data_IF_520013632181
#
_entry.id   IF_520013632181
#
_cell.length_a   1.000
_cell.length_b   1.000
_cell.length_c   1.000
_cell.angle_alpha   90.00
_cell.angle_beta   90.00
_cell.angle_gamma   90.00
#
_symmetry.space_group_name_H-M   'P 1'
#
loop_
_entity.id
_entity.type
_entity.pdbx_description
1 polymer ?
#
# COMPACT_ATOMS: atom_id res chain seq x y z
N UNK A 1 -80.46 50.31 5.61
CA UNK A 1 -79.43 49.68 5.59
C UNK A 1 -78.66 49.22 4.58
N UNK A 2 -77.94 49.79 5.07
CA UNK A 2 -76.70 49.82 3.05
C UNK A 2 -75.37 48.94 3.79
N UNK A 3 -75.64 47.75 2.59
CA UNK A 3 -74.20 47.10 2.89
C UNK A 3 -73.47 47.35 2.16
N UNK A 4 -72.09 47.92 2.78
CA UNK A 4 -71.15 48.08 1.58
C UNK A 4 -70.41 46.55 1.37
N UNK A 5 -69.50 46.32 -0.35
CA UNK A 5 -69.37 45.32 -0.45
C UNK A 5 -67.29 45.95 -1.22
N UNK A 6 -66.52 45.62 -0.08
CA UNK A 6 -65.42 45.82 0.02
C UNK A 6 -64.90 44.66 -1.22
N UNK A 7 -64.71 45.74 -2.55
CA UNK A 7 -64.13 44.52 -3.38
C UNK A 7 -62.38 44.49 -2.95
N UNK A 8 -61.51 43.26 -2.65
CA UNK A 8 -59.96 43.47 -2.28
C UNK A 8 -59.69 42.74 -3.62
N UNK A 9 -59.02 44.32 -4.30
CA UNK A 9 -58.33 43.99 -5.55
C UNK A 9 -56.68 43.00 -4.96
N UNK A 10 -56.69 42.13 -5.49
CA UNK A 10 -55.37 40.99 -5.68
C UNK A 10 -54.45 41.54 -6.80
N UNK A 11 -53.11 41.93 -6.66
CA UNK A 11 -52.34 42.52 -7.56
C UNK A 11 -51.62 40.92 -7.28
N UNK A 12 -51.54 39.79 -8.46
CA UNK A 12 -50.57 39.14 -8.95
C UNK A 12 -49.15 39.95 -9.34
N UNK A 13 -48.19 39.89 -8.51
CA UNK A 13 -46.84 40.16 -9.00
C UNK A 13 -45.92 39.02 -9.70
N UNK A 14 -46.36 39.06 -10.91
CA UNK A 14 -45.33 38.04 -11.70
C UNK A 14 -44.24 38.02 -11.75
N UNK A 15 -43.26 37.56 -11.00
CA UNK A 15 -41.55 37.34 -10.76
C UNK A 15 -41.40 37.06 -11.62
N UNK A 16 -40.68 36.85 -12.98
CA UNK A 16 -40.12 36.12 -13.70
C UNK A 16 -38.95 35.79 -13.58
N UNK A 17 -38.77 34.60 -12.93
CA UNK A 17 -37.66 33.85 -13.10
C UNK A 17 -37.14 33.68 -14.33
N UNK A 18 -35.85 34.67 -14.69
CA UNK A 18 -34.65 34.45 -15.62
C UNK A 18 -34.25 33.23 -15.35
N UNK A 19 -34.83 32.01 -15.53
CA UNK A 19 -34.04 30.98 -15.28
C UNK A 19 -32.37 31.07 -16.38
N UNK A 20 -31.20 31.42 -15.52
CA UNK A 20 -29.93 31.43 -15.88
C UNK A 20 -29.51 30.38 -16.36
N UNK A 21 -29.43 29.77 -17.50
CA UNK A 21 -28.91 28.84 -18.27
C UNK A 21 -27.36 28.87 -17.95
N UNK A 22 -27.00 28.06 -16.83
CA UNK A 22 -25.34 28.43 -16.87
C UNK A 22 -24.94 27.30 -17.55
N UNK A 23 -24.37 27.51 -18.77
CA UNK A 23 -23.81 26.69 -19.64
C UNK A 23 -23.28 26.08 -18.93
N UNK A 24 -23.24 24.65 -18.74
CA UNK A 24 -22.10 24.16 -18.14
C UNK A 24 -20.27 23.98 -18.84
N UNK A 25 -19.94 24.75 -17.87
CA UNK A 25 -18.17 24.62 -18.92
C UNK A 25 -18.31 23.32 -19.72
N UNK A 26 -17.56 23.08 -20.69
CA UNK A 26 -17.76 21.75 -21.45
C UNK A 26 -16.41 21.74 -20.39
N UNK A 27 -16.35 20.14 -20.28
CA UNK A 27 -15.69 19.47 -18.73
C UNK A 27 -14.06 19.34 -20.17
N UNK A 28 -13.59 19.60 -19.86
CA UNK A 28 -12.04 20.05 -20.51
C UNK A 28 -11.38 18.66 -19.98
N UNK A 29 -11.32 17.51 -20.88
CA UNK A 29 -11.29 16.57 -20.98
C UNK A 29 -9.22 16.48 -20.84
N UNK A 30 -8.73 16.28 -20.04
CA UNK A 30 -7.21 15.94 -20.00
C UNK A 30 -6.50 14.89 -20.32
N UNK A 31 -5.79 14.45 -20.83
CA UNK A 31 -5.21 13.01 -20.91
C UNK A 31 -4.06 13.74 -19.93
N UNK A 32 -4.17 12.75 -18.90
CA UNK A 32 -3.36 12.57 -17.66
C UNK A 32 -3.20 11.72 -16.78
N UNK A 33 -1.97 10.71 -16.57
CA UNK A 33 -0.94 10.67 -16.89
C UNK A 33 -1.09 10.45 -18.99
N UNK A 34 -0.42 11.10 -19.18
CA UNK A 34 -0.24 10.58 -21.15
C UNK A 34 0.85 9.97 -21.01
N UNK A 35 1.06 8.34 -21.57
CA UNK A 35 2.66 8.17 -21.48
C UNK A 35 2.48 7.69 -23.11
N UNK A 36 3.83 8.34 -23.76
CA UNK A 36 4.36 7.98 -25.01
C UNK A 36 5.11 6.66 -25.40
N UNK A 37 5.13 6.45 -26.68
CA UNK A 37 5.98 5.58 -26.98
C UNK A 37 7.37 5.69 -26.29
N UNK A 38 8.16 4.80 -26.21
CA UNK A 38 9.70 5.15 -25.59
C UNK A 38 10.00 5.44 -24.15
N UNK A 39 8.56 5.59 -23.43
CA UNK A 39 8.94 6.11 -21.61
C UNK A 39 8.43 7.61 -22.08
N UNK A 40 8.58 8.38 -22.37
CA UNK A 40 8.25 9.87 -22.68
C UNK A 40 6.34 10.21 -22.06
N UNK A 41 6.34 10.39 -20.43
CA UNK A 41 5.00 10.98 -19.93
C UNK A 41 5.03 12.56 -19.86
N UNK A 42 3.85 12.57 -20.31
CA UNK A 42 3.30 14.05 -20.07
C UNK A 42 2.25 14.22 -19.54
N UNK A 43 2.04 15.06 -17.78
CA UNK A 43 0.89 14.94 -17.02
C UNK A 43 0.75 16.41 -16.96
N UNK A 44 -0.53 16.75 -17.30
CA UNK A 44 -1.12 17.99 -17.00
C UNK A 44 -2.29 18.02 -16.20
N UNK A 45 -2.35 19.65 -15.58
CA UNK A 45 -3.18 19.71 -14.86
C UNK A 45 -4.34 20.53 -15.49
N UNK A 46 -5.39 21.22 -15.47
CA UNK A 46 -5.85 22.55 -15.46
C UNK A 46 -6.24 23.49 -14.79
N UNK A 47 -6.11 24.37 -13.99
CA UNK A 47 -5.94 25.70 -13.45
C UNK A 47 -5.50 26.96 -13.84
N UNK A 48 -6.68 27.42 -14.34
CA UNK A 48 -6.30 28.97 -14.77
C UNK A 48 -5.89 29.69 -14.45
N UNK A 49 -6.18 29.88 -12.59
CA UNK A 49 -5.91 30.99 -11.75
C UNK A 49 -5.23 30.37 -10.83
N UNK A 50 -4.45 29.04 -10.84
CA UNK A 50 -3.69 29.28 -9.82
C UNK A 50 -2.16 29.64 -10.35
N UNK A 51 -1.35 30.47 -9.05
CA UNK A 51 0.03 30.96 -9.29
C UNK A 51 0.72 30.01 -9.92
N UNK A 52 0.64 28.66 -9.22
CA UNK A 52 1.66 27.59 -9.17
C UNK A 52 1.51 26.01 -8.78
N UNK A 53 1.54 25.78 -10.16
CA UNK A 53 1.49 23.92 -9.77
C UNK A 53 2.69 23.19 -9.97
N UNK A 54 2.98 22.42 -9.02
CA UNK A 54 4.44 21.02 -9.16
C UNK A 54 3.39 19.75 -9.01
N UNK A 55 4.42 19.23 -9.75
CA UNK A 55 4.49 17.39 -9.62
C UNK A 55 5.35 16.98 -8.75
N UNK A 56 4.66 16.24 -7.84
CA UNK A 56 5.36 15.39 -6.80
C UNK A 56 5.37 14.22 -6.89
N UNK A 57 6.37 13.65 -7.20
CA UNK A 57 6.53 11.99 -7.27
C UNK A 57 7.50 11.35 -5.93
N UNK A 58 7.19 9.55 -5.98
CA UNK A 58 7.81 8.92 -5.25
C UNK A 58 9.28 9.14 -4.44
N UNK A 59 9.94 9.80 -5.20
CA UNK A 59 11.38 10.21 -4.63
C UNK A 59 11.18 11.76 -3.73
N UNK A 60 10.25 12.35 -3.59
CA UNK A 60 10.26 13.24 -2.73
C UNK A 60 10.59 14.70 -3.53
N UNK A 61 10.75 14.58 -4.80
CA UNK A 61 11.34 15.99 -5.72
C UNK A 61 10.33 16.31 -5.99
N UNK A 62 9.68 17.94 -5.89
CA UNK A 62 8.98 18.63 -6.52
C UNK A 62 9.37 19.67 -7.77
N UNK A 63 8.64 18.80 -8.79
CA UNK A 63 8.87 19.43 -10.41
C UNK A 63 7.97 20.55 -10.86
N UNK A 64 8.52 21.47 -11.19
CA UNK A 64 7.55 23.20 -11.29
C UNK A 64 6.56 22.17 -12.65
N UNK A 65 5.60 22.91 -13.11
CA UNK A 65 5.05 22.65 -14.12
C UNK A 65 4.62 24.00 -14.95
N UNK A 66 4.95 23.88 -16.28
CA UNK A 66 4.79 25.03 -17.04
C UNK A 66 3.28 25.25 -17.32
N UNK A 67 2.51 26.24 -17.66
CA UNK A 67 1.30 27.06 -17.89
C UNK A 67 1.64 27.23 -19.22
N UNK A 68 0.67 26.87 -20.03
CA UNK A 68 0.11 27.36 -21.55
C UNK A 68 -0.57 28.30 -21.53
N UNK A 69 -1.35 28.91 -22.39
CA UNK A 69 -1.96 30.56 -22.56
C UNK A 69 -4.02 29.88 -22.10
N UNK A 70 -3.87 28.43 -22.41
CA UNK A 70 -5.13 28.40 -21.88
C UNK A 70 -5.24 27.67 -20.56
N UNK A 71 -4.19 27.74 -20.10
CA UNK A 71 -4.67 27.77 -18.49
C UNK A 71 -4.12 26.18 -17.99
N UNK A 72 -3.50 25.11 -18.74
CA UNK A 72 -3.23 24.33 -18.58
C UNK A 72 -1.49 23.90 -18.04
N UNK A 73 -1.50 23.69 -17.12
CA UNK A 73 0.02 23.55 -16.52
C UNK A 73 0.51 21.78 -16.88
N UNK A 74 1.46 21.91 -17.38
CA UNK A 74 2.07 20.51 -17.84
C UNK A 74 3.61 20.28 -17.25
N UNK A 75 4.21 18.97 -17.27
CA UNK A 75 5.82 18.35 -16.87
C UNK A 75 5.77 17.52 -17.92
N UNK A 76 6.45 17.16 -18.59
CA UNK A 76 7.07 16.25 -19.80
C UNK A 76 8.72 15.72 -19.36
N UNK A 77 9.12 14.03 -19.32
CA UNK A 77 10.16 13.71 -18.66
C UNK A 77 10.23 12.45 -19.33
N UNK A 78 11.20 11.85 -19.18
CA UNK A 78 11.22 10.01 -19.36
C UNK A 78 11.47 9.73 -18.75
N UNK A 79 10.66 8.18 -18.51
CA UNK A 79 10.69 7.36 -16.87
C UNK A 79 10.71 6.12 -17.61
N UNK A 80 11.76 5.37 -17.01
CA UNK A 80 11.94 4.22 -17.45
C UNK A 80 10.64 3.23 -16.71
N UNK A 81 10.60 1.82 -17.64
CA UNK A 81 9.27 1.27 -16.86
C UNK A 81 8.89 0.63 -15.85
N UNK A 82 7.69 1.11 -14.99
CA UNK A 82 7.47 0.99 -13.76
C UNK A 82 6.03 1.62 -13.53
N UNK A 83 5.52 1.19 -12.57
CA UNK A 83 4.28 1.97 -12.04
C UNK A 83 5.10 3.56 -10.70
N UNK A 84 4.58 4.83 -11.65
CA UNK A 84 5.21 5.33 -10.02
C UNK A 84 3.78 5.98 -9.32
N UNK A 85 4.60 7.01 -8.22
CA UNK A 85 3.02 7.43 -7.41
C UNK A 85 3.17 8.74 -7.64
N UNK A 86 2.40 9.60 -7.92
CA UNK A 86 2.42 11.24 -8.07
C UNK A 86 1.23 11.55 -7.36
N UNK A 87 0.85 13.21 -7.17
CA UNK A 87 0.47 14.03 -6.79
C UNK A 87 0.55 15.11 -7.44
N UNK A 88 -0.55 16.04 -7.83
CA UNK A 88 -0.34 17.72 -7.65
C UNK A 88 -0.08 18.73 -6.64
N UNK A 89 0.80 19.36 -6.48
CA UNK A 89 0.47 20.47 -5.33
C UNK A 89 -0.18 22.27 -6.24
N UNK A 90 -0.68 22.58 -5.92
CA UNK A 90 -1.55 22.98 -6.43
C UNK A 90 -2.09 24.82 -5.63
N UNK A 91 -0.91 25.65 -5.62
CA UNK A 91 -0.70 26.89 -4.41
C UNK A 91 -0.58 26.23 -3.05
N UNK A 92 0.27 25.23 -2.91
CA UNK A 92 0.55 24.59 -1.81
C UNK A 92 -0.49 23.40 -1.41
N UNK A 93 -1.67 23.43 -1.95
CA UNK A 93 -3.07 22.46 -2.03
C UNK A 93 -2.57 20.58 -2.66
N UNK A 94 -2.40 19.56 -1.84
CA UNK A 94 -1.80 18.58 -2.07
C UNK A 94 -3.32 17.31 -3.26
N UNK A 95 -3.40 17.39 -4.15
CA UNK A 95 -4.26 16.09 -4.31
C UNK A 95 -3.76 15.67 -5.80
N UNK A 96 -4.58 13.86 -5.91
CA UNK A 96 -4.22 13.09 -6.58
C UNK A 96 -4.70 14.03 -8.22
N UNK A 97 -4.54 13.63 -9.63
CA UNK A 97 -4.79 13.57 -11.09
C UNK A 97 -6.58 13.86 -10.74
N UNK A 98 -7.16 14.14 -11.16
CA UNK A 98 -8.64 14.26 -11.33
C UNK A 98 -8.81 13.60 -12.95
N UNK A 99 -8.46 13.28 -13.33
CA UNK A 99 -8.04 12.55 -14.83
C UNK A 99 -7.94 11.68 -14.74
N UNK A 100 -7.19 10.65 -13.91
CA UNK A 100 -6.51 9.73 -13.34
C UNK A 100 -7.07 8.69 -12.80
N UNK A 101 -7.83 7.69 -13.40
CA UNK A 101 -9.11 6.39 -12.96
C UNK A 101 -7.91 5.68 -11.70
N UNK A 102 -6.61 6.02 -12.18
CA UNK A 102 -5.50 4.71 -11.37
C UNK A 102 -5.25 5.59 -10.07
N UNK A 103 -5.82 5.44 -8.64
CA UNK A 103 -5.35 5.74 -7.68
C UNK A 103 -4.89 4.73 -6.68
N UNK A 104 -3.91 4.96 -5.51
CA UNK A 104 -3.55 4.20 -4.33
C UNK A 104 -4.66 4.95 -3.27
N UNK A 105 -5.48 4.62 -2.83
CA UNK A 105 -6.23 5.09 -1.04
C UNK A 105 -5.16 5.32 -0.90
N UNK A 106 -5.47 6.00 0.73
CA UNK A 106 -4.62 6.26 1.59
C UNK A 106 -5.76 6.40 2.92
N UNK A 107 -5.81 5.28 3.79
CA UNK A 107 -6.59 4.93 4.99
C UNK A 107 -6.49 6.84 5.85
N UNK A 108 -7.88 6.82 6.49
CA UNK A 108 -7.91 7.89 7.02
C UNK A 108 -7.65 8.81 6.67
N UNK A 109 -7.69 9.43 5.22
CA UNK A 109 -7.26 10.87 3.76
C UNK A 109 -8.76 10.61 3.16
N UNK A 110 -8.64 11.99 2.71
CA UNK A 110 -9.65 12.24 1.87
C UNK A 110 -9.11 12.22 0.32
N UNK A 111 -7.74 12.01 0.63
CA UNK A 111 -7.30 11.91 -1.05
C UNK A 111 -6.27 10.43 -0.86
N UNK A 112 -6.27 9.80 -2.03
CA UNK A 112 -5.28 9.14 -2.41
C UNK A 112 -4.30 9.77 -3.41
N UNK A 113 -3.13 8.66 -3.73
CA UNK A 113 -2.56 9.26 -4.68
C UNK A 113 -2.23 8.29 -6.00
N UNK A 114 -1.73 9.05 -7.34
CA UNK A 114 -2.38 8.50 -8.67
C UNK A 114 -1.45 8.16 -8.92
N UNK A 115 -1.04 7.06 -9.65
CA UNK A 115 -0.11 6.04 -10.45
C UNK A 115 -0.44 6.17 -11.58
N UNK A 116 0.74 6.23 -12.02
CA UNK A 116 1.47 6.45 -13.80
C UNK A 116 2.12 5.24 -14.16
N UNK A 117 1.46 4.40 -14.85
CA UNK A 117 2.01 2.99 -15.02
C UNK A 117 2.79 3.07 -16.73
N UNK A 118 4.17 3.59 -16.67
CA UNK A 118 4.68 3.12 -17.68
C UNK A 118 4.86 2.00 -18.25
N UNK A 119 4.23 1.31 -19.62
CA UNK A 119 4.78 -0.46 -19.83
C UNK A 119 6.19 -0.57 -20.22
N UNK A 120 6.56 -1.60 -19.88
CA UNK A 120 7.94 -2.26 -20.30
C UNK A 120 7.49 -3.89 -20.53
N UNK A 121 8.69 -4.60 -20.81
CA UNK A 121 8.68 -5.59 -21.23
C UNK A 121 8.14 -6.73 -20.50
N UNK A 122 7.47 -7.45 -21.06
CA UNK A 122 6.97 -8.61 -20.37
C UNK A 122 7.34 -9.33 -19.45
N UNK A 123 8.68 -9.25 -19.74
CA UNK A 123 9.64 -10.05 -18.43
C UNK A 123 9.64 -9.22 -17.11
N UNK A 124 9.26 -7.93 -16.81
CA UNK A 124 9.06 -7.71 -15.82
C UNK A 124 7.59 -8.52 -14.75
N UNK A 125 7.80 -8.72 -13.49
CA UNK A 125 7.21 -9.45 -13.20
C UNK A 125 5.85 -8.96 -13.04
N UNK A 126 5.78 -7.47 -12.83
CA UNK A 126 4.60 -6.62 -12.39
C UNK A 126 3.88 -6.16 -13.75
N UNK A 127 3.97 -6.61 -14.64
CA UNK A 127 3.58 -6.05 -15.98
C UNK A 127 2.15 -7.57 -16.25
N UNK A 128 0.86 -6.85 -17.19
CA UNK A 128 -0.08 -7.57 -17.05
C UNK A 128 0.62 -8.75 -18.16
N UNK A 129 0.38 -10.25 -18.24
CA UNK A 129 0.81 -11.05 -19.31
C UNK A 129 -0.44 -11.94 -19.15
N UNK A 130 -0.66 -12.52 -20.24
CA UNK A 130 -1.57 -13.61 -20.89
C UNK A 130 -1.20 -15.28 -20.08
N UNK A 131 -1.64 -15.01 -19.07
CA UNK A 131 -1.42 -16.42 -17.78
C UNK A 131 -2.98 -16.39 -16.97
N UNK A 132 -2.51 -17.74 -17.04
CA UNK A 132 -3.74 -17.96 -15.90
C UNK A 132 -3.55 -17.16 -14.56
N UNK A 133 -4.83 -16.14 -13.91
CA UNK A 133 -4.87 -15.60 -12.98
C UNK A 133 -5.64 -15.76 -11.77
N UNK A 134 -5.19 -15.44 -10.63
CA UNK A 134 -5.92 -15.60 -9.39
C UNK A 134 -6.61 -14.55 -8.68
N UNK A 135 -6.95 -15.39 -7.49
CA UNK A 135 -8.79 -14.23 -7.14
C UNK A 135 -8.56 -13.53 -6.06
N UNK A 136 -8.75 -12.15 -6.24
CA UNK A 136 -8.96 -11.38 -4.71
C UNK A 136 -10.30 -11.58 -4.56
N UNK A 137 -9.95 -11.64 -3.25
CA UNK A 137 -11.48 -11.74 -1.77
C UNK A 137 -11.19 -10.98 -0.99
N UNK A 138 -12.16 -9.76 -0.73
CA UNK A 138 -11.96 -9.24 0.20
C UNK A 138 -13.00 -9.76 1.36
N UNK A 139 -12.75 -9.82 2.74
CA UNK A 139 -13.40 -10.36 3.90
C UNK A 139 -13.70 -9.36 5.08
N UNK A 140 -14.97 -8.98 4.97
CA UNK A 140 -14.93 -7.83 6.24
C UNK A 140 -15.19 -8.97 7.83
N UNK A 141 -14.26 -8.36 8.63
CA UNK A 141 -14.68 -8.58 10.37
C UNK A 141 -15.04 -8.03 11.58
N UNK A 142 -15.44 -8.16 12.22
CA UNK A 142 -14.95 -7.08 13.66
C UNK A 142 -14.22 -7.95 14.69
N UNK A 143 -13.00 -6.84 14.83
CA UNK A 143 -11.58 -7.29 15.97
C UNK A 143 -12.27 -6.97 17.18
N UNK A 144 -11.95 -8.06 17.79
CA UNK A 144 -12.48 -8.06 19.20
C UNK A 144 -11.03 -7.52 20.31
N UNK A 145 -9.93 -7.35 19.34
CA UNK A 145 -8.96 -6.75 19.89
C UNK A 145 -8.88 -5.68 19.62
N UNK A 146 -8.78 -5.03 18.43
CA UNK A 146 -8.71 -3.90 18.26
C UNK A 146 -10.21 -3.05 18.30
N UNK A 147 -11.49 -3.69 18.85
CA UNK A 147 -12.51 -2.84 18.80
C UNK A 147 -13.16 -2.54 17.73
N UNK A 148 -12.84 -2.75 16.23
CA UNK A 148 -13.22 -1.80 14.98
C UNK A 148 -13.86 -3.10 14.10
N UNK A 149 -14.69 -2.14 12.54
CA UNK A 149 -14.60 -3.02 11.71
C UNK A 149 -13.38 -2.83 10.62
N UNK A 150 -12.73 -4.27 10.22
CA UNK A 150 -11.56 -4.41 9.75
C UNK A 150 -11.92 -4.84 8.41
N UNK A 151 -10.95 -5.71 7.65
CA UNK A 151 -10.82 -6.01 6.33
C UNK A 151 -9.62 -6.57 6.37
N UNK A 152 -9.56 -7.49 5.69
CA UNK A 152 -8.49 -8.53 5.19
C UNK A 152 -8.61 -8.81 3.51
N UNK A 153 -7.49 -8.67 2.94
CA UNK A 153 -7.47 -9.38 1.34
C UNK A 153 -7.09 -10.19 1.01
N UNK A 154 -7.27 -11.44 0.36
CA UNK A 154 -6.86 -12.60 -0.21
C UNK A 154 -6.88 -12.76 -1.45
N UNK A 155 -4.97 -13.38 -1.52
CA UNK A 155 -4.94 -13.55 -3.11
C UNK A 155 -5.25 -14.80 -3.23
N UNK A 156 -5.74 -15.73 -4.06
CA UNK A 156 -5.72 -17.06 -4.35
C UNK A 156 -5.11 -17.49 -5.16
N UNK A 157 -4.19 -18.34 -5.60
CA UNK A 157 -3.60 -18.65 -6.67
C UNK A 157 -3.84 -19.22 -7.81
N UNK A 158 -3.89 -19.18 -9.12
CA UNK A 158 -4.58 -19.69 -10.42
C UNK A 158 -5.17 -20.94 -10.01
N UNK A 159 -6.45 -21.47 -10.11
CA UNK A 159 -6.41 -23.01 -9.90
C UNK A 159 -6.85 -23.41 -8.75
N UNK A 160 -6.71 -22.38 -7.88
CA UNK A 160 -6.83 -22.62 -6.50
C UNK A 160 -8.31 -23.43 -6.15
N UNK A 161 -8.25 -24.66 -5.44
CA UNK A 161 -8.91 -25.91 -5.07
C UNK A 161 -8.62 -25.89 -4.00
N UNK A 162 -10.13 -25.63 -2.95
CA UNK A 162 -10.31 -25.45 -1.68
C UNK A 162 -10.38 -26.71 -0.92
N UNK A 163 -10.18 -28.26 -1.35
CA UNK A 163 -10.23 -29.65 -1.65
C UNK A 163 -9.15 -30.37 -1.85
N UNK A 164 -7.85 -29.48 -2.45
CA UNK A 164 -6.67 -30.32 -3.01
C UNK A 164 -6.23 -30.85 -1.30
N UNK A 165 -5.83 -31.96 -2.00
CA UNK A 165 -4.99 -33.14 -0.43
C UNK A 165 -3.83 -32.08 0.30
N UNK A 166 -2.93 -31.31 -0.61
CA UNK A 166 -1.46 -30.68 -0.22
C UNK A 166 -2.15 -29.40 0.15
N UNK A 167 -2.14 -28.66 1.27
CA UNK A 167 -2.67 -27.56 1.81
C UNK A 167 -1.86 -26.26 0.73
N UNK A 168 -2.10 -25.33 0.60
CA UNK A 168 -1.18 -24.02 0.17
C UNK A 168 -0.40 -23.35 1.53
N UNK A 169 0.47 -23.43 1.03
CA UNK A 169 1.01 -22.17 1.88
C UNK A 169 0.67 -20.87 2.02
N UNK A 170 0.50 -20.23 3.44
CA UNK A 170 0.64 -18.77 3.14
C UNK A 170 1.63 -17.78 3.20
N UNK A 171 1.65 -16.21 2.97
CA UNK A 171 2.78 -15.38 2.75
C UNK A 171 1.86 -14.41 3.62
N UNK A 172 1.77 -13.61 4.55
CA UNK A 172 0.79 -12.73 5.10
C UNK A 172 1.70 -11.36 5.08
N UNK A 173 1.24 -10.21 4.09
CA UNK A 173 1.97 -9.43 3.34
C UNK A 173 1.59 -7.99 4.15
N UNK A 174 2.55 -7.60 4.64
CA UNK A 174 1.91 -6.19 5.54
C UNK A 174 2.06 -4.90 4.48
N UNK A 175 1.48 -4.15 4.99
CA UNK A 175 1.54 -2.44 4.32
C UNK A 175 2.31 -1.47 5.23
N UNK A 176 2.65 -0.58 4.58
CA UNK A 176 2.86 0.79 5.54
C UNK A 176 2.07 1.48 5.99
N UNK A 177 2.65 3.43 6.56
CA UNK A 177 1.82 3.86 6.53
C UNK A 177 1.31 4.51 5.91
N UNK A 178 0.05 4.54 6.18
CA UNK A 178 -1.27 5.48 5.74
C UNK A 178 -1.57 4.61 4.81
N UNK A 179 -1.52 3.43 4.22
CA UNK A 179 -1.88 2.49 3.17
C UNK A 179 -3.14 1.92 3.85
N UNK A 180 -3.45 0.95 2.98
CA UNK A 180 -4.74 0.29 3.39
C UNK A 180 -4.71 -1.53 3.17
N UNK A 181 -5.44 -2.20 2.81
CA UNK A 181 -5.41 -3.60 2.87
C UNK A 181 -5.24 -3.57 1.58
N UNK A 182 -5.55 -2.82 0.15
CA UNK A 182 -5.31 -2.94 -0.79
C UNK A 182 -4.10 -2.50 -1.57
N UNK A 183 -3.31 -1.93 -0.62
CA UNK A 183 -1.71 -0.94 -1.44
C UNK A 183 -1.27 -2.25 -1.83
N UNK A 184 -1.09 -3.16 -1.50
CA UNK A 184 -0.02 -4.55 -1.92
C UNK A 184 -0.88 -4.61 -3.58
N UNK A 185 -2.32 -4.74 -3.75
CA UNK A 185 -2.73 -4.85 -4.96
C UNK A 185 -2.74 -3.76 -6.05
N UNK A 186 -3.11 -2.52 -5.53
CA UNK A 186 -2.95 -1.29 -6.44
C UNK A 186 -1.97 -1.26 -6.91
N UNK A 187 -0.84 -0.43 -6.25
CA UNK A 187 0.61 -0.03 -6.05
C UNK A 187 1.61 -1.23 -6.64
N UNK A 188 1.69 -1.88 -5.43
CA UNK A 188 2.45 -3.47 -5.33
C UNK A 188 2.21 -4.19 -6.06
N UNK A 189 1.07 -4.53 -7.30
CA UNK A 189 0.71 -5.67 -8.31
C UNK A 189 1.09 -6.83 -7.67
N UNK A 190 0.74 -6.88 -6.55
CA UNK A 190 1.00 -8.67 -5.81
C UNK A 190 0.57 -9.69 -6.48
N UNK A 191 -0.87 -9.66 -6.72
CA UNK A 191 -1.54 -11.01 -7.77
C UNK A 191 -0.86 -10.66 -9.21
N UNK A 192 -0.71 -9.65 -10.05
CA UNK A 192 -0.26 -9.91 -11.38
C UNK A 192 1.49 -10.12 -10.77
N UNK A 193 2.39 -10.33 -10.18
CA UNK A 193 3.49 -10.65 -9.67
C UNK A 193 3.76 -11.99 -9.67
N UNK A 194 2.71 -12.56 -8.43
CA UNK A 194 2.17 -14.06 -8.58
C UNK A 194 1.91 -14.95 -9.71
N UNK A 195 1.04 -14.17 -9.97
CA UNK A 195 1.19 -15.27 -11.57
C UNK A 195 1.29 -15.36 -12.45
N UNK A 196 2.31 -14.11 -12.52
CA UNK A 196 3.54 -14.44 -13.51
C UNK A 196 4.18 -15.32 -12.94
N UNK A 197 5.03 -15.24 -11.73
CA UNK A 197 5.91 -16.12 -11.43
C UNK A 197 5.51 -17.49 -11.14
N UNK A 198 4.40 -17.67 -11.29
CA UNK A 198 3.55 -19.12 -10.55
C UNK A 198 3.68 -19.79 -12.41
N UNK A 199 3.57 -19.20 -13.15
CA UNK A 199 3.32 -19.79 -14.68
C UNK A 199 4.69 -19.91 -15.04
N UNK A 200 6.03 -19.10 -14.74
CA UNK A 200 7.23 -19.05 -15.15
C UNK A 200 7.56 -20.54 -14.23
N UNK A 201 6.81 -20.80 -13.45
CA UNK A 201 7.89 -21.90 -12.28
C UNK A 201 8.17 -21.87 -11.24
N UNK A 202 9.22 -20.41 -10.94
CA UNK A 202 9.85 -19.62 -10.08
C UNK A 202 9.30 -19.32 -8.69
N UNK A 203 7.71 -19.64 -8.42
CA UNK A 203 7.14 -20.12 -6.90
C UNK A 203 5.96 -20.98 -6.99
N UNK A 204 6.01 -21.26 -5.39
CA UNK A 204 5.24 -22.18 -5.64
C UNK A 204 3.82 -21.82 -5.50
N UNK A 205 2.45 -21.95 -5.84
CA UNK A 205 1.12 -21.52 -5.54
C UNK A 205 0.78 -21.29 -4.18
N UNK A 206 1.03 -19.84 -3.62
CA UNK A 206 0.65 -19.59 -2.39
C UNK A 206 -0.46 -18.63 -2.53
N UNK A 207 -1.26 -18.80 -1.13
CA UNK A 207 -1.88 -18.00 -0.66
C UNK A 207 -1.12 -16.49 -0.27
N UNK A 208 -1.80 -15.41 -0.17
CA UNK A 208 -1.39 -13.64 0.20
C UNK A 208 -2.34 -13.55 0.83
N UNK A 209 -2.65 -12.99 2.40
CA UNK A 209 -3.06 -12.23 3.43
C UNK A 209 -2.79 -10.49 3.27
N UNK A 210 -3.06 -9.77 3.11
CA UNK A 210 -3.10 -8.44 3.36
C UNK A 210 -4.04 -8.13 4.37
N UNK A 211 -3.58 -7.44 5.31
CA UNK A 211 -4.24 -6.90 6.80
C UNK A 211 -4.39 -5.74 6.74
N UNK A 212 -5.47 -5.33 6.98
CA UNK A 212 -5.25 -3.52 8.13
C UNK A 212 -4.31 -3.47 9.01
N UNK A 213 -2.89 -3.02 8.81
CA UNK A 213 -1.70 -2.99 10.13
C UNK A 213 -1.77 -2.01 11.04
N UNK A 214 -2.97 -1.74 11.62
CA UNK A 214 -3.29 -0.26 12.64
C UNK A 214 -3.98 -0.86 13.71
N UNK A 215 -3.28 -1.42 14.89
CA UNK A 215 -3.94 -1.61 16.11
C UNK A 215 -4.59 -0.21 16.94
N UNK A 216 -4.28 0.42 16.64
CA UNK A 216 -4.45 2.21 17.00
C UNK A 216 -4.76 3.15 15.83
N UNK A 217 -5.75 2.91 15.21
CA UNK A 217 -5.91 3.52 14.15
C UNK A 217 -6.47 4.72 13.93
N UNK A 218 -6.34 5.88 15.79
CA UNK A 218 -6.62 7.15 16.12
C UNK A 218 -5.26 7.93 15.73
N UNK A 219 -4.17 6.94 15.77
CA UNK A 219 -2.88 7.48 15.74
C UNK A 219 -2.75 7.95 14.42
N UNK A 220 -3.73 7.88 13.17
CA UNK A 220 -3.14 8.48 11.56
C UNK A 220 -4.39 10.01 11.65
N UNK A 221 -5.29 10.10 12.95
CA UNK A 221 -6.30 11.10 12.88
C UNK A 221 -5.81 12.56 12.57
N UNK A 222 -5.98 13.34 12.27
CA UNK A 222 -5.17 15.09 12.26
C UNK A 222 -5.17 15.31 13.88
N UNK A 223 -4.46 15.82 14.10
CA UNK A 223 -4.40 16.66 15.57
C UNK A 223 -4.37 15.37 16.48
N UNK A 224 -4.26 14.63 16.35
CA UNK A 224 -4.42 12.92 17.45
C UNK A 224 -2.83 12.54 17.74
N UNK A 225 -1.43 14.26 18.14
CA UNK A 225 -0.78 13.72 18.32
C UNK A 225 0.14 12.39 17.77
N UNK A 226 -0.36 12.22 16.57
CA UNK A 226 0.41 11.02 15.60
C UNK A 226 1.74 10.63 15.59
N UNK A 227 1.90 9.37 15.94
CA UNK A 227 2.96 8.95 16.10
C UNK A 227 4.18 9.23 17.53
N UNK A 228 3.17 9.58 18.86
CA UNK A 228 3.77 9.50 20.07
C UNK A 228 4.20 7.72 20.52
N UNK A 229 5.24 7.90 20.87
CA UNK A 229 5.79 6.54 21.69
C UNK A 229 4.86 5.85 22.01
N UNK A 230 3.95 6.55 23.04
CA UNK A 230 2.70 5.73 23.27
C UNK A 230 1.65 5.22 22.04
N UNK A 231 1.23 5.76 21.31
CA UNK A 231 0.63 6.02 20.42
C UNK A 231 1.15 4.66 19.32
N UNK A 232 2.36 4.44 19.16
CA UNK A 232 2.79 3.50 17.73
C UNK A 232 2.84 2.39 18.84
N UNK A 233 3.36 2.30 20.05
CA UNK A 233 3.82 0.62 20.91
C UNK A 233 2.32 0.55 20.90
N UNK A 234 1.14 1.18 21.12
CA UNK A 234 -0.11 0.59 21.16
C UNK A 234 -0.26 0.45 20.01
N UNK A 235 -0.47 0.84 18.96
CA UNK A 235 -0.50 -0.06 17.78
C UNK A 235 -0.06 -0.89 17.51
N UNK A 236 1.52 -1.23 17.89
CA UNK A 236 2.07 -2.43 17.56
C UNK A 236 1.51 -3.30 18.45
N UNK A 237 1.13 -3.49 19.88
CA UNK A 237 0.84 -4.63 20.66
C UNK A 237 -0.44 -5.08 20.64
N UNK A 238 -1.39 -4.24 19.89
CA UNK A 238 -2.88 -4.43 19.42
C UNK A 238 -2.39 -5.36 17.81
N UNK A 239 -1.67 -4.23 17.19
CA UNK A 239 -2.10 -5.01 15.35
C UNK A 239 -1.52 -6.34 15.94
N UNK A 240 0.00 -6.90 16.74
CA UNK A 240 0.69 -8.19 16.51
C UNK A 240 -0.32 -9.11 17.42
N UNK A 241 -1.64 -8.36 18.20
CA UNK A 241 -2.12 -9.33 19.04
C UNK A 241 -3.20 -10.06 18.06
N UNK A 242 -3.94 -8.82 17.26
CA UNK A 242 -5.01 -9.20 16.76
C UNK A 242 -4.85 -9.83 14.98
N UNK A 243 -3.67 -9.44 14.52
CA UNK A 243 -2.76 -10.58 13.67
C UNK A 243 -2.74 -12.21 14.09
N UNK A 244 -2.05 -12.43 15.17
CA UNK A 244 -1.62 -13.35 15.88
C UNK A 244 -3.22 -14.28 15.95
N UNK A 245 -3.99 -13.62 16.38
CA UNK A 245 -4.97 -14.24 16.94
C UNK A 245 -6.55 -14.42 16.36
N UNK A 246 -6.63 -13.50 15.59
CA UNK A 246 -7.68 -13.20 15.06
C UNK A 246 -7.82 -13.52 13.25
N UNK A 247 -6.18 -12.95 12.55
CA UNK A 247 -6.09 -12.94 10.83
C UNK A 247 -5.98 -14.70 10.69
N UNK A 248 -4.71 -14.65 11.77
CA UNK A 248 -4.37 -16.33 11.34
C UNK A 248 -5.31 -17.40 11.48
N UNK A 249 -5.89 -17.20 12.21
CA UNK A 249 -6.82 -18.50 12.52
C UNK A 249 -8.30 -17.99 11.81
N UNK A 250 -8.38 -16.91 11.20
CA UNK A 250 -9.21 -17.22 10.67
C UNK A 250 -9.19 -17.26 9.23
N UNK A 251 -7.82 -16.84 8.77
CA UNK A 251 -7.45 -17.24 7.28
C UNK A 251 -7.24 -18.78 7.20
N UNK A 252 -7.02 -19.45 8.11
CA UNK A 252 -7.09 -21.19 8.18
C UNK A 252 -8.75 -21.82 8.65
N UNK A 253 -9.34 -21.18 8.57
CA UNK A 253 -11.24 -21.38 8.97
C UNK A 253 -11.29 -21.14 7.36
N UNK A 254 -10.91 -20.36 6.47
CA UNK A 254 -11.70 -19.86 5.24
C UNK A 254 -11.23 -20.57 4.42
N UNK A 255 -9.93 -20.61 4.21
CA UNK A 255 -8.89 -21.44 3.29
C UNK A 255 -8.20 -22.35 3.17
N UNK A 256 -8.02 -23.64 2.60
CA UNK A 256 -7.19 -24.70 2.56
C UNK A 256 -5.60 -24.50 2.40
N UNK A 257 -5.46 -24.07 3.29
CA UNK A 257 -4.06 -23.69 4.70
C UNK A 257 -4.08 -24.66 6.06
N UNK A 258 -2.72 -25.03 6.43
CA UNK A 258 -2.19 -25.93 7.67
C UNK A 258 -1.75 -24.80 8.62
N UNK A 259 -1.90 -25.02 10.25
CA UNK A 259 -1.79 -24.53 11.08
C UNK A 259 -0.26 -25.10 11.37
N UNK A 260 0.85 -24.95 10.16
CA UNK A 260 2.17 -25.27 10.70
C UNK A 260 3.09 -24.22 10.44
N UNK A 261 3.95 -23.87 10.54
CA UNK A 261 5.15 -22.60 10.49
C UNK A 261 5.82 -23.37 9.12
N UNK A 262 5.88 -24.26 9.27
CA UNK A 262 6.42 -24.57 7.53
C UNK A 262 5.68 -23.99 6.40
N UNK A 263 4.50 -23.88 6.58
CA UNK A 263 3.09 -23.29 5.51
C UNK A 263 2.98 -21.75 5.70
N UNK A 264 4.04 -21.34 6.54
CA UNK A 264 3.64 -19.73 7.08
C UNK A 264 4.53 -18.85 7.10
N UNK A 265 4.70 -17.74 5.75
CA UNK A 265 5.55 -16.65 5.70
C UNK A 265 4.88 -15.21 6.13
N UNK A 266 5.86 -14.62 6.64
CA UNK A 266 4.95 -13.30 7.14
C UNK A 266 6.24 -11.95 6.57
N UNK A 267 5.93 -11.04 5.68
CA UNK A 267 6.91 -10.36 4.76
C UNK A 267 5.59 -8.86 4.98
N UNK A 268 6.83 -7.50 5.25
CA UNK A 268 6.04 -6.18 5.00
C UNK A 268 7.11 -5.17 4.55
N UNK A 269 6.65 -4.11 4.16
CA UNK A 269 7.48 -2.92 3.67
C UNK A 269 7.05 -1.32 4.97
N UNK A 270 8.09 -1.11 5.02
CA UNK A 270 7.65 0.28 5.78
C UNK A 270 7.75 -0.20 7.34
N UNK A 271 6.36 0.03 8.04
CA UNK A 271 5.87 -0.17 9.18
C UNK A 271 5.27 -1.64 9.32
N UNK A 272 5.02 -2.07 8.02
CA UNK A 272 4.79 -3.54 7.94
C UNK A 272 6.06 -4.40 7.77
N UNK A 273 6.92 -3.49 7.20
CA UNK A 273 8.16 -4.55 7.53
C UNK A 273 9.05 -4.40 9.10
N UNK A 274 8.93 -3.60 10.02
CA UNK A 274 8.99 -3.75 11.16
C UNK A 274 8.12 -4.81 12.35
N UNK A 275 6.85 -4.81 11.68
CA UNK A 275 5.44 -5.80 12.05
C UNK A 275 5.77 -6.89 11.74
N UNK A 276 6.66 -7.50 10.12
CA UNK A 276 6.30 -8.54 10.02
C UNK A 276 8.07 -9.04 11.03
N UNK A 277 8.85 -8.16 11.08
CA UNK A 277 9.92 -8.58 11.32
C UNK A 277 9.44 -9.13 13.37
N UNK A 278 8.76 -7.91 13.70
CA UNK A 278 8.26 -8.09 15.03
C UNK A 278 7.48 -9.79 15.09
N UNK A 279 6.56 -9.70 14.61
CA UNK A 279 5.57 -11.14 14.67
C UNK A 279 6.51 -12.23 14.34
N UNK A 280 7.56 -12.27 13.16
CA UNK A 280 7.99 -13.46 12.75
C UNK A 280 9.19 -13.90 13.81
N UNK A 281 9.99 -12.81 14.24
CA UNK A 281 11.42 -12.89 15.18
C UNK A 281 11.05 -12.99 16.41
N UNK A 282 9.78 -12.91 17.05
CA UNK A 282 9.01 -12.82 18.58
C UNK A 282 8.23 -14.48 18.29
N UNK A 283 7.62 -14.93 17.36
CA UNK A 283 7.17 -16.30 17.26
C UNK A 283 7.42 -16.91 16.28
N UNK A 284 8.87 -17.52 16.56
CA UNK A 284 9.64 -18.47 15.58
C UNK A 284 8.61 -19.79 15.46
N UNK A 285 7.90 -20.16 16.37
CA UNK A 285 7.51 -21.38 16.61
C UNK A 285 6.28 -21.46 15.54
N UNK A 286 5.62 -19.62 15.09
CA UNK A 286 4.91 -19.93 14.03
C UNK A 286 4.90 -19.42 12.97
N UNK A 287 6.39 -19.05 12.17
CA UNK A 287 6.59 -19.34 11.03
C UNK A 287 8.09 -19.38 10.35
N UNK A 288 8.05 -19.81 9.39
CA UNK A 288 9.43 -20.23 8.97
C UNK A 288 10.24 -19.14 8.25
N UNK A 289 9.61 -18.12 7.42
CA UNK A 289 10.12 -17.16 6.38
C UNK A 289 9.50 -15.82 6.92
N UNK A 290 10.43 -14.60 7.27
CA UNK A 290 10.18 -13.39 8.23
C UNK A 290 10.79 -12.74 6.71
N UNK A 291 10.42 -11.90 6.34
CA UNK A 291 10.51 -10.41 5.32
C UNK A 291 10.39 -9.40 5.89
N UNK A 292 11.84 -8.02 5.57
CA UNK A 292 11.66 -7.01 6.33
C UNK A 292 12.04 -6.37 4.51
N UNK A 293 11.05 -5.41 4.36
CA UNK A 293 11.57 -4.21 2.86
C UNK A 293 11.45 -2.85 3.47
N UNK A 294 12.70 -2.08 3.57
CA UNK A 294 12.48 -0.82 3.71
C UNK A 294 12.38 -0.79 5.18
N UNK A 295 12.21 -1.62 6.59
CA UNK A 295 11.62 -2.16 7.70
C UNK A 295 11.66 -0.55 8.58
N UNK A 296 11.02 -0.10 8.65
CA UNK A 296 10.55 1.00 9.55
C UNK A 296 10.98 0.36 11.30
N UNK A 297 11.99 -0.44 11.53
CA UNK A 297 12.35 -1.19 12.85
C UNK A 297 12.17 0.31 13.88
N UNK A 298 12.60 1.91 13.67
CA UNK A 298 12.68 2.81 14.24
C UNK A 298 11.60 2.88 15.22
N UNK A 299 10.26 2.37 14.70
CA UNK A 299 8.80 2.37 15.32
C UNK A 299 8.98 1.47 16.35
N UNK A 300 9.43 0.12 16.20
CA UNK A 300 10.16 -0.74 17.45
C UNK A 300 10.44 -0.02 18.57
N UNK A 301 10.18 -0.18 19.65
CA UNK A 301 11.64 -0.25 20.87
C UNK A 301 13.05 0.25 20.73
N UNK A 302 13.48 1.61 20.74
CA UNK A 302 14.45 2.07 20.76
C UNK A 302 15.60 1.06 20.80
N UNK A 303 15.46 0.47 22.31
CA UNK A 303 16.32 -1.11 22.28
C UNK A 303 15.63 -2.14 22.20
N UNK A 304 16.45 -2.78 21.08
CA UNK A 304 16.12 -3.65 20.44
C UNK A 304 15.99 -5.34 21.29
N UNK A 305 16.86 -4.99 22.17
CA UNK A 305 16.28 -5.80 23.30
C UNK A 305 15.09 -6.22 23.89
N UNK A 306 14.47 -4.82 24.31
CA UNK A 306 13.31 -5.10 24.69
C UNK A 306 12.24 -5.15 23.37
N UNK A 307 12.31 -4.67 22.33
CA UNK A 307 11.71 -5.29 21.22
C UNK A 307 11.99 -6.80 21.17
N UNK A 308 12.55 -7.37 21.07
CA UNK A 308 12.87 -8.88 21.49
C UNK A 308 13.59 -9.56 22.26
N UNK A 309 13.07 -9.77 23.00
CA UNK A 309 13.67 -10.28 24.03
C UNK A 309 14.17 -11.72 24.51
N UNK A 310 13.57 -12.61 23.45
CA UNK A 310 13.83 -13.83 23.43
C UNK A 310 14.55 -14.04 22.18
N UNK A 311 15.41 -12.82 21.50
CA UNK A 311 16.15 -12.89 20.37
C UNK A 311 17.67 -13.41 20.44
N UNK A 312 17.97 -14.90 20.44
CA UNK A 312 19.21 -15.71 20.12
C UNK A 312 19.36 -16.21 19.10
N UNK A 313 20.62 -16.83 18.87
CA UNK A 313 21.28 -17.63 18.23
C UNK A 313 19.94 -18.83 17.67
N UNK A 314 19.39 -19.09 18.63
CA UNK A 314 18.62 -20.04 18.71
C UNK A 314 17.38 -20.32 17.28
N UNK A 315 17.16 -19.17 17.61
CA UNK A 315 16.12 -18.95 15.77
C UNK A 315 16.92 -19.29 14.95
N UNK A 316 18.05 -19.27 14.78
CA UNK A 316 18.81 -19.69 13.07
C UNK A 316 18.34 -21.57 13.08
N UNK A 317 18.25 -22.60 14.35
CA UNK A 317 17.39 -23.64 13.33
C UNK A 317 16.06 -23.71 13.91
N UNK A 318 15.31 -22.62 13.72
CA UNK A 318 13.60 -22.45 13.87
C UNK A 318 13.31 -22.19 12.64
N UNK A 319 13.75 -20.56 12.05
CA UNK A 319 13.55 -20.03 10.94
C UNK A 319 14.35 -20.50 9.62
N UNK A 320 13.39 -20.71 8.74
CA UNK A 320 14.35 -21.49 6.89
C UNK A 320 14.84 -20.07 6.80
N UNK A 321 14.11 -18.68 6.50
CA UNK A 321 14.38 -17.43 6.24
C UNK A 321 14.32 -16.44 6.96
N UNK A 322 15.52 -15.30 7.01
CA UNK A 322 15.34 -13.79 8.08
C UNK A 322 15.97 -13.40 6.58
N UNK A 323 14.94 -12.53 5.64
CA UNK A 323 15.43 -11.59 4.41
C UNK A 323 14.98 -10.15 4.44
N UNK A 324 16.55 -9.10 4.83
CA UNK A 324 15.78 -7.71 4.26
C UNK A 324 16.66 -6.83 3.76
N UNK A 325 15.76 -6.13 3.48
CA UNK A 325 16.04 -5.29 2.06
C UNK A 325 15.93 -3.79 2.16
N UNK A 326 16.42 -2.84 1.45
CA UNK A 326 16.47 -1.98 1.20
C UNK A 326 16.63 -0.68 0.41
N UNK A 327 16.48 0.06 -0.07
CA UNK A 327 17.07 1.02 -1.01
C UNK A 327 18.33 2.23 -0.38
N UNK A 328 19.39 2.08 -1.26
CA UNK A 328 20.37 2.85 -0.61
C UNK A 328 19.75 4.67 -0.60
N UNK A 329 18.87 4.87 -1.06
CA UNK A 329 18.69 6.53 -0.94
C UNK A 329 17.47 6.15 0.08
N UNK A 330 16.88 5.18 0.51
CA UNK A 330 15.71 5.10 1.44
C UNK A 330 15.91 6.24 3.03
N UNK A 331 15.37 6.97 3.23
CA UNK A 331 15.44 7.70 4.46
C UNK A 331 15.40 6.61 5.31
N UNK A 332 15.04 5.14 5.74
CA UNK A 332 15.48 4.64 6.76
C UNK A 332 16.79 3.79 6.76
N UNK A 333 17.85 4.04 5.56
CA UNK A 333 19.08 3.24 5.41
C UNK A 333 19.70 2.68 6.57
N UNK A 334 19.76 4.32 7.43
CA UNK A 334 20.57 3.98 8.72
C UNK A 334 20.24 3.22 9.72
N UNK A 335 19.01 3.44 9.74
CA UNK A 335 17.85 2.52 11.08
C UNK A 335 18.11 1.00 10.49
N UNK A 336 18.04 0.34 9.31
CA UNK A 336 18.51 -0.66 9.12
C UNK A 336 19.53 -1.28 9.22
N UNK A 337 20.37 -0.54 8.81
CA UNK A 337 22.06 -0.77 9.12
C UNK A 337 22.40 -0.62 10.81
N UNK A 338 21.92 0.22 11.23
CA UNK A 338 21.79 -0.52 12.60
C UNK A 338 21.05 -1.84 13.34
N UNK A 339 20.19 -1.85 12.90
CA UNK A 339 19.24 -3.06 12.93
C UNK A 339 20.03 -4.43 12.66
N UNK A 340 20.82 -4.72 11.48
CA UNK A 340 21.62 -5.15 10.55
C UNK A 340 23.11 -5.61 11.71
N UNK A 341 23.48 -4.25 12.21
CA UNK A 341 25.12 -5.22 13.05
C UNK A 341 24.22 -5.66 14.87
N UNK A 342 22.67 -4.84 15.31
CA UNK A 342 22.03 -5.01 16.46
C UNK A 342 22.22 -7.07 15.74
N UNK A 343 20.92 -7.33 14.89
CA UNK A 343 20.90 -8.82 14.16
C UNK A 343 22.58 -10.08 14.27
N UNK A 344 23.58 -8.96 13.48
CA UNK A 344 25.02 -9.81 13.79
C UNK A 344 25.11 -9.95 15.10
N UNK A 345 25.09 -9.47 15.98
CA UNK A 345 25.96 -9.35 17.34
C UNK A 345 24.96 -10.13 17.97
N UNK A 346 24.11 -10.49 17.55
CA UNK A 346 22.99 -12.23 18.61
C UNK A 346 23.18 -12.75 17.45
N UNK A 347 24.31 -12.89 16.29
CA UNK A 347 24.45 -14.39 15.70
C UNK A 347 23.41 -14.59 14.96
N UNK A 348 22.80 -14.04 14.88
CA UNK A 348 21.45 -14.41 14.04
C UNK A 348 21.71 -14.51 12.69
N UNK A 349 21.12 -15.57 11.77
CA UNK A 349 21.50 -16.11 10.23
C UNK A 349 20.56 -14.85 9.32
N UNK A 350 20.61 -14.11 8.66
CA UNK A 350 19.79 -13.56 8.20
C UNK A 350 20.94 -12.67 6.40
N UNK A 351 19.74 -12.71 5.34
CA UNK A 351 20.06 -12.31 4.39
C UNK A 351 20.08 -11.09 4.20
N UNK A 352 20.81 -9.79 4.26
CA UNK A 352 20.70 -8.47 3.79
C UNK A 352 20.56 -7.80 2.50
N UNK A 353 20.50 -6.82 1.43
CA UNK A 353 20.62 -6.61 0.34
C UNK A 353 20.55 -4.67 0.83
N UNK A 354 21.12 -4.64 -0.06
CA UNK A 354 20.94 -2.82 -0.01
C UNK A 354 20.86 -2.90 -2.00
N UNK A 355 19.87 -2.09 -2.23
CA UNK A 355 19.73 -1.70 -3.81
C UNK A 355 19.53 -0.58 -4.28
N UNK A 356 19.67 0.00 -5.17
CA UNK A 356 19.39 1.63 -6.09
C UNK A 356 17.63 1.89 -5.30
N UNK A 357 17.40 3.23 -5.50
CA UNK A 357 16.37 3.50 -5.38
C UNK A 357 15.73 3.92 -3.72
N UNK A 358 14.53 4.95 -3.49
CA UNK A 358 14.37 5.45 -1.93
C UNK A 358 13.30 4.70 -2.16
N UNK A 359 12.45 5.30 -0.70
CA UNK A 359 11.31 4.60 -0.11
C UNK A 359 9.81 4.01 -1.05
N UNK A 360 10.06 3.34 -1.81
CA UNK A 360 8.72 3.40 -3.66
C UNK A 360 8.19 1.90 -3.41
N UNK A 361 7.21 1.78 -3.54
CA UNK A 361 6.81 0.53 -4.35
C UNK A 361 7.48 0.58 -5.55
N UNK A 362 8.07 0.58 -6.36
CA UNK A 362 9.11 0.10 -7.51
C UNK A 362 10.40 -0.69 -6.85
N UNK A 363 11.08 -0.01 -5.70
CA UNK A 363 12.00 -0.72 -5.09
C UNK A 363 10.91 -2.44 -4.13
N UNK A 364 10.03 -1.90 -3.58
CA UNK A 364 8.96 -3.66 -3.07
C UNK A 364 8.28 -4.29 -3.80
N UNK A 365 8.03 -3.47 -5.09
CA UNK A 365 8.04 -4.93 -5.92
C UNK A 365 9.27 -5.67 -6.45
N UNK A 366 9.85 -5.00 -6.80
CA UNK A 366 11.25 -5.90 -6.92
C UNK A 366 11.80 -7.21 -5.34
N UNK A 367 11.60 -6.27 -4.73
CA UNK A 367 11.44 -7.26 -3.02
C UNK A 367 10.69 -8.18 -3.24
N UNK A 368 9.33 -7.95 -3.48
CA UNK A 368 8.51 -8.61 -3.54
C UNK A 368 8.47 -10.07 -4.29
N UNK A 369 9.06 -9.86 -5.61
CA UNK A 369 9.44 -10.48 -6.57
C UNK A 369 10.57 -11.44 -6.24
N UNK A 370 11.87 -11.30 -5.86
CA UNK A 370 12.54 -11.46 -5.55
C UNK A 370 12.08 -12.43 -4.34
N UNK A 371 11.92 -12.12 -3.06
CA UNK A 371 11.00 -12.68 -1.84
C UNK A 371 10.92 -14.12 -2.52
N UNK A 372 9.46 -13.48 -2.94
CA UNK A 372 8.34 -14.85 -3.18
C UNK A 372 9.06 -16.44 -3.64
N UNK A 373 10.27 -15.88 -4.66
CA UNK A 373 10.99 -16.79 -4.95
C UNK A 373 11.84 -17.74 -3.71
N UNK A 374 11.60 -17.38 -2.73
CA UNK A 374 12.72 -17.92 -2.24
C UNK A 374 11.92 -18.79 -0.65
N UNK A 375 10.75 -18.55 -0.64
CA UNK A 375 9.49 -18.98 -0.42
C UNK A 375 9.02 -20.38 -0.12
N UNK A 376 9.15 -21.31 0.79
CA UNK A 376 8.33 -22.56 0.49
C UNK A 376 9.20 -23.36 -0.44
N UNK A 377 10.24 -23.41 -0.49
CA UNK A 377 11.19 -24.18 -1.29
C UNK A 377 11.87 -25.37 -0.38
N UNK A 378 11.50 -26.71 -0.85
CA UNK A 378 11.88 -28.09 -0.34
C UNK A 378 13.44 -27.83 0.34
#
# INVERSE_FOLDING_TARGET
MIKLINTLGLCLLLSGAVAQTTKNPATVYLKSPEVADGGQVTFRFLAPNAKKVMLIMDDGKQRIMQKDTTGVWAFSAHFEPDIYRYTFAVDGNVMPDPNNPLIKPLFKRALGQSLAHVPGPKTLSWELNDVPHGTLVQHFYKSSIVGDQRDIRVYTPPGYDPKRKEPYPVLYLFHGITDETNAWTTAGRENVIMDNLIAQGKTKPMIIVNTLGYGAPEMLEPGAGAYSKEALKKNEELFIASFLKEVIPMTERLYNTKADKKYRAVAGLSMGGGQSLDAGLNNPDLFSYVGGFSSAVILLDPDYNKAFPKLDASINNKLKLVWIAIGKDDFLIESNRKYKSWLESKNIKFSYTETEGVHSYQVWRRYLTTFSQLLFKD
#
